data_IF_553869864289
#
_entry.id   IF_553869864289
#
_cell.length_a   1.000
_cell.length_b   1.000
_cell.length_c   1.000
_cell.angle_alpha   90.00
_cell.angle_beta   90.00
_cell.angle_gamma   90.00
#
_symmetry.space_group_name_H-M   'P 1'
#
loop_
_entity.id
_entity.type
_entity.pdbx_description
1 polymer ?
#
# COMPACT_ATOMS: atom_id res chain seq x y z
N UNK A 1 14.59 -19.32 -8.54
CA UNK A 1 13.66 -18.04 -7.71
C UNK A 1 14.97 -17.07 -7.28
N UNK A 2 14.47 -15.63 -8.02
CA UNK A 2 15.90 -14.88 -8.01
C UNK A 2 15.71 -14.02 -6.70
N UNK A 3 16.85 -14.16 -6.40
CA UNK A 3 16.91 -13.32 -4.88
C UNK A 3 16.72 -12.32 -4.94
N UNK A 4 15.79 -11.71 -4.07
CA UNK A 4 15.69 -10.07 -3.91
C UNK A 4 16.75 -9.64 -2.89
N UNK A 5 17.80 -9.74 -2.86
CA UNK A 5 19.14 -9.05 -2.34
C UNK A 5 18.15 -7.66 -2.35
N UNK A 6 17.77 -6.90 -1.09
CA UNK A 6 17.44 -5.41 -1.23
C UNK A 6 17.93 -4.97 -2.22
N UNK A 7 17.35 -4.24 -2.93
CA UNK A 7 17.85 -3.10 -4.04
C UNK A 7 18.19 -1.96 -2.90
N UNK A 8 19.17 -1.39 -3.30
CA UNK A 8 19.44 0.00 -2.88
C UNK A 8 19.81 0.79 -4.16
N UNK A 9 19.51 2.24 -3.34
CA UNK A 9 19.26 3.28 -4.08
C UNK A 9 20.25 3.40 -5.09
N UNK A 10 20.31 3.52 -6.50
CA UNK A 10 21.70 4.02 -7.72
C UNK A 10 22.39 5.00 -7.00
N UNK A 11 22.31 5.82 -6.10
CA UNK A 11 23.08 6.79 -5.45
C UNK A 11 24.04 5.87 -4.97
N UNK A 12 25.63 6.40 -4.93
CA UNK A 12 26.52 5.90 -4.52
C UNK A 12 26.76 5.77 -2.78
N UNK A 13 26.70 4.69 -1.82
CA UNK A 13 26.70 4.37 -0.45
C UNK A 13 25.52 4.68 -0.22
N UNK A 14 24.53 4.79 -1.00
CA UNK A 14 22.96 4.84 0.13
C UNK A 14 22.53 3.58 -0.05
N UNK A 15 22.13 3.34 1.00
CA UNK A 15 21.39 1.64 1.45
C UNK A 15 20.08 1.64 1.59
N UNK A 16 19.28 2.88 0.83
CA UNK A 16 18.11 3.20 1.16
C UNK A 16 17.27 2.46 0.20
N UNK A 17 16.10 2.16 0.48
CA UNK A 17 15.28 1.58 -0.48
C UNK A 17 15.30 2.24 -1.84
N UNK A 18 14.93 2.33 -3.26
CA UNK A 18 14.67 2.69 -4.11
C UNK A 18 12.80 2.75 -4.36
N UNK A 19 12.37 3.97 -4.61
CA UNK A 19 11.06 4.25 -4.70
C UNK A 19 10.52 5.13 -5.83
N UNK A 20 11.80 5.71 -6.74
CA UNK A 20 11.45 6.92 -7.08
C UNK A 20 12.37 6.83 -8.90
N UNK A 21 11.31 6.60 -9.37
CA UNK A 21 11.68 6.85 -11.09
C UNK A 21 11.17 7.47 -12.48
N UNK A 22 11.09 7.76 -13.53
CA UNK A 22 10.86 8.27 -14.26
C UNK A 22 9.34 7.81 -15.05
N UNK A 23 8.38 8.31 -14.68
CA UNK A 23 7.20 7.89 -15.38
C UNK A 23 7.16 6.79 -16.63
N UNK A 24 6.02 5.65 -16.00
CA UNK A 24 5.81 4.78 -16.73
C UNK A 24 6.83 3.48 -16.58
N UNK A 25 8.02 3.55 -15.35
CA UNK A 25 8.66 2.68 -15.12
C UNK A 25 8.39 2.18 -13.74
N UNK A 26 8.19 0.69 -13.65
CA UNK A 26 7.58 -0.21 -12.81
C UNK A 26 8.75 -0.39 -12.11
N UNK A 27 10.08 0.03 -11.41
CA UNK A 27 10.98 -0.10 -10.68
C UNK A 27 11.58 0.79 -10.55
N UNK A 28 11.83 1.35 -8.92
CA UNK A 28 12.44 2.41 -8.55
C UNK A 28 14.00 2.64 -8.63
N UNK A 29 14.57 3.52 -8.93
CA UNK A 29 16.02 4.16 -8.91
C UNK A 29 16.68 4.27 -8.30
N UNK A 30 16.10 5.14 -7.36
CA UNK A 30 16.55 6.42 -6.37
C UNK A 30 15.92 6.29 -5.35
N UNK A 31 16.04 7.21 -4.08
CA UNK A 31 14.92 6.77 -2.90
C UNK A 31 14.88 8.48 -3.17
N UNK A 32 14.07 8.82 -2.11
CA UNK A 32 13.08 10.01 -2.20
C UNK A 32 14.14 11.23 -1.89
N UNK A 33 15.21 10.84 -1.83
CA UNK A 33 16.33 11.72 -1.21
C UNK A 33 17.51 12.29 -2.70
N UNK A 34 17.62 10.87 -3.33
CA UNK A 34 18.59 10.81 -4.38
C UNK A 34 17.70 11.51 -5.71
N UNK A 35 16.53 11.47 -5.46
CA UNK A 35 15.42 11.37 -7.00
C UNK A 35 15.57 12.98 -7.63
N UNK A 36 16.14 12.46 -9.04
CA UNK A 36 16.03 13.36 -10.14
C UNK A 36 14.80 14.40 -10.48
N UNK A 37 15.10 15.64 -10.45
CA UNK A 37 14.19 16.35 -11.58
C UNK A 37 13.11 15.41 -12.49
N UNK A 38 11.74 15.06 -12.10
CA UNK A 38 10.57 14.35 -12.89
C UNK A 38 10.55 13.08 -12.46
N UNK A 39 11.71 13.01 -11.83
CA UNK A 39 11.49 11.73 -11.07
C UNK A 39 9.89 11.53 -10.05
N UNK A 40 8.76 10.33 -10.11
CA UNK A 40 8.01 10.26 -9.58
C UNK A 40 7.79 9.06 -8.95
N UNK A 41 7.33 8.82 -7.47
CA UNK A 41 6.54 7.97 -6.76
C UNK A 41 6.22 6.25 -7.57
N UNK A 42 6.87 5.25 -8.57
CA UNK A 42 6.63 4.08 -8.58
C UNK A 42 5.91 3.29 -8.36
N UNK A 43 5.92 3.11 -6.58
CA UNK A 43 5.61 2.21 -5.61
C UNK A 43 3.99 2.51 -5.49
N UNK A 44 3.80 4.03 -5.72
CA UNK A 44 2.65 4.34 -4.59
C UNK A 44 1.66 4.69 -5.91
N UNK A 45 0.29 3.97 -5.86
CA UNK A 45 -0.51 3.78 -7.17
C UNK A 45 -1.24 5.42 -7.08
N UNK A 46 -1.48 5.60 -8.40
CA UNK A 46 -1.84 7.53 -8.47
C UNK A 46 -2.93 7.02 -8.75
N UNK A 47 -3.96 8.15 -8.36
CA UNK A 47 -5.20 8.36 -8.81
C UNK A 47 -5.47 7.65 -10.69
N UNK A 48 -6.54 7.01 -10.61
CA UNK A 48 -6.98 6.51 -11.61
C UNK A 48 -8.13 7.17 -12.63
N UNK A 49 -7.95 8.62 -12.06
CA UNK A 49 -8.69 9.82 -12.81
C UNK A 49 -7.97 9.87 -13.98
N UNK A 50 -8.09 10.18 -15.33
CA UNK A 50 -7.29 11.08 -16.15
C UNK A 50 -6.66 12.10 -16.65
N UNK A 51 -5.19 12.22 -16.12
CA UNK A 51 -4.48 13.44 -16.07
C UNK A 51 -4.45 13.88 -14.55
N UNK A 52 -4.45 12.95 -13.48
CA UNK A 52 -4.58 12.90 -12.46
C UNK A 52 -2.72 12.60 -11.60
N UNK A 53 -2.17 13.67 -10.82
CA UNK A 53 -0.76 13.07 -10.60
C UNK A 53 -0.78 12.41 -8.70
N UNK A 54 -1.88 12.72 -8.44
CA UNK A 54 -1.96 12.69 -6.81
C UNK A 54 -2.25 11.23 -6.95
N UNK A 55 -1.45 10.93 -5.42
CA UNK A 55 -1.47 9.50 -4.84
C UNK A 55 -3.15 9.19 -4.84
N UNK A 56 -3.46 7.95 -4.93
CA UNK A 56 -4.59 6.99 -4.70
C UNK A 56 -4.81 6.81 -2.95
N UNK A 57 -5.25 7.32 -2.56
CA UNK A 57 -6.00 7.12 -1.07
C UNK A 57 -7.49 6.59 -0.84
N UNK A 58 -8.03 6.59 -1.22
CA UNK A 58 -9.63 6.30 -1.21
C UNK A 58 -9.90 4.92 -2.23
N UNK A 59 -10.53 4.13 -1.88
CA UNK A 59 -11.97 2.87 -2.53
C UNK A 59 -12.80 2.91 -1.48
N UNK A 60 -13.51 1.96 -2.14
CA UNK A 60 -15.05 1.07 -1.30
C UNK A 60 -14.37 0.35 -0.66
N UNK A 61 -15.37 0.25 0.37
CA UNK A 61 -14.87 -0.49 1.45
C UNK A 61 -14.95 -2.06 1.13
N UNK A 62 -13.83 -2.74 2.05
CA UNK A 62 -13.49 -4.13 1.11
C UNK A 62 -13.24 -4.44 -0.56
N UNK A 63 -13.01 -4.03 -0.95
CA UNK A 63 -12.79 -3.52 -2.78
C UNK A 63 -11.09 -3.54 -2.65
N UNK A 64 -10.09 -3.67 -1.46
CA UNK A 64 -8.77 -3.88 -1.82
C UNK A 64 -8.14 -2.52 -1.84
N UNK A 65 -6.38 -2.09 -2.47
CA UNK A 65 -5.78 -1.17 -2.88
C UNK A 65 -6.81 0.02 -3.03
N UNK A 66 -6.10 0.69 -2.83
CA UNK A 66 -6.66 2.68 -3.04
C UNK A 66 -6.70 2.70 -4.96
N UNK A 67 -7.55 3.55 -5.39
CA UNK A 67 -7.84 3.83 -6.92
C UNK A 67 -8.14 5.53 -6.87
N UNK A 68 -8.80 6.09 -5.68
CA UNK A 68 -8.88 7.49 -6.56
C UNK A 68 -7.85 8.43 -5.25
N UNK A 69 -7.90 9.58 -5.56
CA UNK A 69 -7.09 10.22 -4.70
C UNK A 69 -8.74 11.02 -4.10
N UNK A 70 -7.94 12.25 -2.97
CA UNK A 70 -9.14 12.60 -2.43
C UNK A 70 -10.22 13.96 -2.98
N UNK A 71 -9.48 14.25 -3.81
CA UNK A 71 -10.00 15.54 -4.67
C UNK A 71 -11.44 14.40 -5.74
N UNK A 72 -10.85 13.08 -5.81
CA UNK A 72 -11.51 12.46 -6.63
C UNK A 72 -12.29 10.91 -6.21
N UNK A 73 -12.65 11.28 -5.04
CA UNK A 73 -13.49 9.96 -4.64
C UNK A 73 -15.02 9.96 -4.51
N UNK A 74 -15.23 9.17 -5.33
CA UNK A 74 -16.91 8.97 -5.03
C UNK A 74 -17.54 9.18 -3.68
N UNK A 75 -18.86 9.56 -3.87
CA UNK A 75 -19.40 9.37 -2.85
C UNK A 75 -19.44 7.33 -2.36
N UNK A 76 -19.48 7.53 -0.35
CA UNK A 76 -19.22 6.13 -0.49
C UNK A 76 -18.09 5.45 -0.12
N UNK A 77 -17.20 6.48 -0.37
CA UNK A 77 -15.29 5.72 -0.83
C UNK A 77 -14.92 5.95 0.68
N UNK A 78 -14.27 4.66 1.33
CA UNK A 78 -13.46 5.53 2.52
C UNK A 78 -11.69 5.33 2.11
N UNK A 79 -11.10 6.10 2.79
CA UNK A 79 -9.66 5.61 2.74
C UNK A 79 -9.26 4.46 3.19
N UNK A 80 -8.53 4.04 1.95
CA UNK A 80 -8.55 2.49 1.81
C UNK A 80 -7.47 1.65 3.14
N UNK A 81 -6.46 2.55 2.86
CA UNK A 81 -5.71 2.17 4.36
C UNK A 81 -6.33 2.65 5.79
N UNK A 82 -7.17 3.30 5.82
CA UNK A 82 -7.60 2.92 7.07
C UNK A 82 -9.35 2.50 7.43
N UNK A 83 -9.95 2.39 6.10
CA UNK A 83 -11.00 1.45 6.08
C UNK A 83 -10.73 -0.20 6.38
N UNK A 84 -9.70 -0.56 6.29
CA UNK A 84 -9.28 -1.97 7.05
C UNK A 84 -10.01 -2.31 8.01
N UNK A 85 -11.17 -2.62 8.87
CA UNK A 85 -12.10 -3.37 9.77
C UNK A 85 -11.90 -4.58 10.06
N UNK A 86 -11.77 -5.05 11.15
CA UNK A 86 -12.07 -6.73 11.77
C UNK A 86 -13.73 -6.88 10.82
N UNK A 87 -13.52 -7.78 10.50
CA UNK A 87 -14.51 -8.73 10.18
C UNK A 87 -15.70 -9.05 11.46
N UNK A 88 -15.16 -8.62 12.52
CA UNK A 88 -16.45 -9.08 13.62
C UNK A 88 -17.25 -7.67 13.35
N UNK A 89 -18.87 -7.98 13.27
CA UNK A 89 -19.56 -7.20 13.76
C UNK A 89 -19.61 -6.17 14.49
N UNK A 90 -19.89 -4.62 14.31
CA UNK A 90 -19.48 -3.91 15.19
C UNK A 90 -18.35 -3.07 15.97
N UNK A 91 -17.33 -4.44 15.41
CA UNK A 91 -15.68 -4.13 15.49
C UNK A 91 -14.91 -2.94 14.74
N UNK A 92 -14.49 -2.10 15.08
CA UNK A 92 -13.62 -0.90 14.18
C UNK A 92 -12.13 -0.96 13.81
N UNK A 93 -11.61 -1.88 14.64
CA UNK A 93 -10.05 -2.09 15.36
C UNK A 93 -9.70 -2.34 13.91
N UNK A 94 -8.73 -2.36 13.49
CA UNK A 94 -7.59 -3.08 12.57
C UNK A 94 -7.45 -4.20 12.53
N UNK A 95 -8.02 -4.77 11.34
CA UNK A 95 -7.42 -6.05 11.61
C UNK A 95 -5.97 -6.64 11.03
N UNK A 96 -5.65 -7.51 11.92
CA UNK A 96 -4.44 -8.11 12.04
C UNK A 96 -3.88 -9.43 11.73
N UNK A 97 -5.02 -10.66 11.98
CA UNK A 97 -4.90 -11.93 12.00
C UNK A 97 -5.88 -12.13 10.80
N UNK A 98 -5.13 -13.17 10.86
CA UNK A 98 -5.62 -14.76 9.56
C UNK A 98 -5.16 -15.55 9.42
N UNK A 99 -5.62 -16.58 9.00
CA UNK A 99 -4.87 -18.21 9.04
C UNK A 99 -3.42 -17.75 8.65
N UNK A 100 -2.70 -18.59 8.83
CA UNK A 100 -1.49 -19.03 8.01
C UNK A 100 -1.37 -18.84 6.42
N UNK A 101 -0.31 -18.79 5.65
CA UNK A 101 -0.23 -18.17 4.52
C UNK A 101 -1.59 -17.43 3.44
N UNK A 102 -2.45 -16.95 4.22
CA UNK A 102 -3.32 -15.90 3.61
C UNK A 102 -2.81 -14.80 4.11
N UNK A 103 -2.91 -13.69 3.15
CA UNK A 103 -2.67 -12.21 3.18
C UNK A 103 -3.35 -11.34 3.40
N UNK A 104 -2.95 -10.86 4.32
CA UNK A 104 -3.62 -9.05 4.75
C UNK A 104 -4.49 -9.55 6.05
N UNK A 105 -4.81 -8.82 7.44
CA UNK A 105 -5.61 -9.46 7.91
C UNK A 105 -7.07 -9.30 8.29
N UNK A 106 -7.80 -10.60 8.69
CA UNK A 106 -8.96 -10.56 8.63
C UNK A 106 -9.96 -10.14 10.02
N UNK A 107 -8.87 -10.16 11.37
CA UNK A 107 -9.85 -9.97 12.54
C UNK A 107 -8.94 -9.37 13.25
N UNK A 108 -9.31 -8.61 14.48
CA UNK A 108 -8.28 -8.16 15.29
C UNK A 108 -7.61 -8.92 15.96
N UNK A 109 -6.65 -8.47 17.08
CA UNK A 109 -6.21 -9.35 18.11
C UNK A 109 -7.37 -10.08 19.08
N UNK A 110 -8.27 -9.03 18.85
CA UNK A 110 -9.14 -9.67 20.46
C UNK A 110 -10.67 -10.71 19.66
N UNK A 111 -10.68 -10.35 18.47
CA UNK A 111 -11.64 -11.59 17.34
C UNK A 111 -10.92 -12.51 16.41
N UNK A 112 -9.89 -12.96 16.91
CA UNK A 112 -9.18 -13.56 16.23
C UNK A 112 -9.58 -14.89 16.47
N UNK A 113 -9.62 -15.81 15.43
CA UNK A 113 -10.43 -17.15 15.52
C UNK A 113 -8.95 -18.15 16.27
N UNK A 114 -9.50 -19.47 16.64
CA UNK A 114 -8.17 -20.02 16.77
C UNK A 114 -7.36 -21.04 15.42
N UNK A 115 -6.40 -21.12 15.70
CA UNK A 115 -5.49 -21.43 14.23
C UNK A 115 -5.17 -20.20 13.31
N UNK A 116 -5.78 -18.94 13.74
CA UNK A 116 -5.08 -17.72 12.82
C UNK A 116 -4.02 -17.14 13.95
N UNK A 117 -2.81 -15.96 12.74
CA UNK A 117 -1.86 -15.87 13.30
C UNK A 117 -1.54 -14.86 12.95
N UNK A 118 -0.84 -13.68 13.58
CA UNK A 118 -0.97 -12.43 13.11
C UNK A 118 -0.05 -12.53 11.72
N UNK A 119 -0.63 -11.55 10.17
CA UNK A 119 0.05 -11.36 9.22
C UNK A 119 -0.08 -10.35 9.36
N UNK A 120 0.47 -9.34 10.14
CA UNK A 120 0.84 -8.13 9.38
C UNK A 120 2.10 -7.53 8.66
N UNK A 121 2.57 -7.84 7.14
CA UNK A 121 3.19 -7.90 6.63
C UNK A 121 3.02 -5.94 6.43
#
# INVERSE_FOLDING_TARGET
MVDVRSRKCGHDGCSKHPGFNFEGKGRGLFCSQHKLEGMVDVWSKRCERDGCSKYAAYNFEGKGAAVFCFLHKLEGMVNAKKGKRCKHSGCSRWPSYNFDGMKGGRFCAQHKLQGMVNVKD
#
